data_IF_544885198156
#
_entry.id   IF_544885198156
#
_cell.length_a   1.000
_cell.length_b   1.000
_cell.length_c   1.000
_cell.angle_alpha   90.00
_cell.angle_beta   90.00
_cell.angle_gamma   90.00
#
_symmetry.space_group_name_H-M   'P 1'
#
loop_
_entity.id
_entity.type
_entity.pdbx_description
1 polymer ?
#
# COMPACT_ATOMS: atom_id res chain seq x y z
N UNK A 1 -66.25 -41.11 -29.66
CA UNK A 1 -65.38 -42.00 -28.58
C UNK A 1 -64.29 -41.12 -28.93
N UNK A 2 -64.25 -40.51 -28.00
CA UNK A 2 -62.38 -40.53 -28.02
C UNK A 2 -61.48 -38.83 -28.30
N UNK A 3 -61.19 -38.22 -27.78
CA UNK A 3 -60.45 -37.39 -26.94
C UNK A 3 -59.32 -36.78 -27.93
N UNK A 4 -59.06 -35.40 -27.49
CA UNK A 4 -58.81 -34.34 -26.34
C UNK A 4 -57.65 -33.40 -26.86
N UNK A 5 -57.89 -32.62 -26.57
CA UNK A 5 -56.51 -31.17 -26.37
C UNK A 5 -55.36 -31.70 -26.54
N UNK A 6 -53.86 -31.38 -26.21
CA UNK A 6 -53.13 -30.51 -25.90
C UNK A 6 -52.14 -29.53 -26.55
N UNK A 7 -52.45 -28.25 -26.10
CA UNK A 7 -51.56 -27.12 -26.36
C UNK A 7 -50.50 -27.40 -25.75
N UNK A 8 -49.00 -27.38 -26.25
CA UNK A 8 -47.88 -27.75 -25.38
C UNK A 8 -46.86 -26.06 -25.81
N UNK A 9 -47.25 -25.16 -24.87
CA UNK A 9 -46.29 -24.11 -24.48
C UNK A 9 -44.77 -24.02 -24.41
N UNK A 10 -44.01 -24.43 -24.97
CA UNK A 10 -42.97 -24.49 -24.34
C UNK A 10 -42.45 -22.83 -24.01
N UNK A 11 -42.71 -23.16 -22.54
CA UNK A 11 -42.10 -21.85 -21.73
C UNK A 11 -40.80 -22.09 -21.67
N UNK A 12 -39.77 -21.67 -22.71
CA UNK A 12 -38.09 -21.32 -22.67
C UNK A 12 -38.17 -20.75 -21.52
N UNK A 13 -37.95 -21.53 -19.92
CA UNK A 13 -36.99 -21.20 -18.66
C UNK A 13 -35.86 -21.03 -19.13
N UNK A 14 -35.67 -19.92 -19.57
CA UNK A 14 -34.07 -19.37 -19.75
C UNK A 14 -33.48 -19.61 -18.55
N UNK A 15 -32.09 -19.99 -18.30
CA UNK A 15 -31.56 -20.13 -17.19
C UNK A 15 -31.20 -18.91 -16.75
N UNK A 16 -31.56 -18.10 -16.00
CA UNK A 16 -31.62 -17.05 -15.27
C UNK A 16 -29.60 -17.51 -14.81
N UNK A 17 -28.98 -16.54 -15.92
CA UNK A 17 -27.58 -17.31 -15.40
C UNK A 17 -27.71 -15.98 -14.05
N UNK A 18 -27.69 -16.97 -13.05
CA UNK A 18 -26.94 -16.82 -11.75
C UNK A 18 -25.65 -16.03 -11.98
N UNK A 19 -25.64 -14.68 -11.43
CA UNK A 19 -24.90 -13.37 -11.89
C UNK A 19 -23.95 -14.47 -10.35
N UNK A 20 -22.22 -14.63 -11.22
CA UNK A 20 -21.42 -15.35 -10.30
C UNK A 20 -21.26 -14.36 -9.81
N UNK A 21 -21.12 -14.31 -8.20
CA UNK A 21 -20.55 -13.47 -6.93
C UNK A 21 -18.82 -13.41 -7.30
N UNK A 22 -18.74 -11.96 -7.72
CA UNK A 22 -17.04 -12.28 -8.11
C UNK A 22 -16.31 -11.43 -6.91
N UNK A 23 -15.02 -12.62 -6.79
CA UNK A 23 -14.04 -12.51 -5.64
C UNK A 23 -13.68 -11.06 -5.73
N UNK A 24 -13.12 -10.29 -4.38
CA UNK A 24 -12.78 -8.96 -4.52
C UNK A 24 -11.07 -9.08 -5.91
N UNK A 25 -10.77 -9.96 -6.15
CA UNK A 25 -9.47 -10.08 -7.09
C UNK A 25 -9.83 -9.86 -8.49
N UNK A 26 -10.93 -10.70 -8.64
CA UNK A 26 -11.78 -10.79 -9.77
C UNK A 26 -12.23 -9.02 -10.19
N UNK A 27 -13.12 -8.55 -9.59
CA UNK A 27 -13.35 -7.38 -9.40
C UNK A 27 -12.44 -6.48 -9.65
N UNK A 28 -11.21 -6.48 -8.82
CA UNK A 28 -10.02 -5.96 -9.23
C UNK A 28 -9.31 -5.97 -10.75
N UNK A 29 -9.18 -6.94 -10.83
CA UNK A 29 -9.02 -7.69 -12.42
C UNK A 29 -9.33 -6.81 -13.51
N UNK A 30 -10.87 -6.76 -13.65
CA UNK A 30 -11.93 -6.52 -14.51
C UNK A 30 -11.87 -4.65 -14.35
N UNK A 31 -11.14 -4.20 -13.29
CA UNK A 31 -11.83 -2.85 -13.00
C UNK A 31 -10.76 -1.56 -13.29
N UNK A 32 -9.39 -2.66 -13.61
CA UNK A 32 -7.76 -2.21 -13.69
C UNK A 32 -8.08 -2.62 -15.58
N UNK A 33 -8.40 -3.75 -15.89
CA UNK A 33 -8.37 -4.04 -17.08
C UNK A 33 -8.75 -2.80 -18.22
N UNK A 34 -8.01 -2.99 -19.98
CA UNK A 34 -7.81 -2.02 -20.74
C UNK A 34 -9.63 -1.76 -21.18
N UNK A 35 -10.29 -3.34 -21.29
CA UNK A 35 -11.54 -3.27 -21.88
C UNK A 35 -12.49 -2.68 -20.76
N UNK A 36 -13.18 -1.93 -21.09
CA UNK A 36 -14.79 -1.31 -20.64
C UNK A 36 -15.15 -2.57 -19.68
N UNK A 37 -16.09 -1.87 -18.77
CA UNK A 37 -16.75 -3.18 -17.97
C UNK A 37 -18.09 -2.54 -17.97
N UNK A 38 -18.85 -3.33 -18.75
CA UNK A 38 -20.37 -2.60 -18.87
C UNK A 38 -21.15 -2.74 -18.07
N UNK A 39 -21.00 -3.67 -16.87
CA UNK A 39 -21.42 -4.19 -15.43
C UNK A 39 -20.71 -3.59 -14.06
N UNK A 40 -19.94 -3.18 -14.11
CA UNK A 40 -19.06 -2.27 -13.11
C UNK A 40 -20.10 -1.20 -12.39
N UNK A 41 -20.94 -0.71 -12.34
CA UNK A 41 -21.56 -0.17 -11.36
C UNK A 41 -22.48 -1.26 -10.47
N UNK A 42 -22.45 -2.35 -10.78
CA UNK A 42 -22.70 -3.56 -9.76
C UNK A 42 -21.94 -3.55 -8.66
N UNK A 43 -21.08 -3.23 -8.88
CA UNK A 43 -19.60 -3.80 -7.92
C UNK A 43 -18.73 -2.67 -8.00
N UNK A 44 -19.74 -1.53 -7.42
CA UNK A 44 -19.13 0.00 -6.84
C UNK A 44 -20.44 0.31 -5.67
N UNK A 45 -19.81 0.14 -4.70
CA UNK A 45 -20.00 1.37 -3.78
C UNK A 45 -19.66 2.36 -3.12
N UNK A 46 -19.88 3.37 -2.09
CA UNK A 46 -19.41 4.12 -1.24
C UNK A 46 -18.99 5.11 -2.37
N UNK A 47 -17.69 5.83 -1.91
CA UNK A 47 -17.22 6.71 -3.21
C UNK A 47 -16.28 6.40 -4.47
N UNK A 48 -16.46 5.30 -5.01
CA UNK A 48 -16.06 5.28 -5.98
C UNK A 48 -17.18 5.12 -6.72
N UNK A 49 -18.19 4.92 -6.61
CA UNK A 49 -19.41 4.57 -6.96
C UNK A 49 -19.95 6.08 -7.34
N UNK A 50 -19.61 7.28 -6.48
CA UNK A 50 -20.26 8.65 -6.87
C UNK A 50 -18.75 9.46 -7.75
N UNK A 51 -17.93 8.80 -7.89
CA UNK A 51 -16.60 9.32 -8.69
C UNK A 51 -16.98 8.67 -9.82
N UNK A 52 -17.43 7.04 -10.01
CA UNK A 52 -17.47 6.44 -11.59
C UNK A 52 -17.88 7.02 -12.62
N UNK A 53 -17.03 7.45 -13.78
CA UNK A 53 -17.87 7.89 -14.90
C UNK A 53 -18.27 6.71 -16.09
N UNK A 54 -18.71 7.09 -17.24
CA UNK A 54 -18.87 5.60 -17.88
C UNK A 54 -17.91 4.88 -17.86
N UNK A 55 -16.38 5.43 -18.25
CA UNK A 55 -15.41 4.46 -18.30
C UNK A 55 -14.58 4.39 -16.90
N UNK A 56 -14.12 2.92 -16.54
CA UNK A 56 -13.04 2.20 -15.43
C UNK A 56 -11.88 2.71 -15.39
N UNK A 57 -11.74 2.85 -14.19
CA UNK A 57 -9.93 3.56 -13.75
C UNK A 57 -9.01 2.78 -15.45
N UNK A 58 -9.53 1.22 -14.84
CA UNK A 58 -8.18 0.72 -16.16
C UNK A 58 -8.53 1.45 -17.26
N UNK A 59 -9.78 1.80 -17.81
CA UNK A 59 -9.60 2.29 -19.20
C UNK A 59 -9.05 4.02 -19.22
N UNK A 60 -8.59 4.37 -18.16
CA UNK A 60 -7.68 6.10 -18.03
C UNK A 60 -6.78 5.86 -17.76
N UNK A 61 -5.69 4.39 -17.35
CA UNK A 61 -4.59 4.04 -17.15
C UNK A 61 -4.08 3.80 -18.39
N UNK A 62 -2.65 4.39 -18.65
CA UNK A 62 -2.04 4.28 -19.60
C UNK A 62 -1.52 2.84 -20.29
N UNK A 63 -2.26 2.47 -21.69
CA UNK A 63 -2.16 1.26 -21.97
C UNK A 63 -0.85 0.67 -21.96
N UNK A 64 0.76 1.30 -21.94
CA UNK A 64 2.31 0.68 -21.76
C UNK A 64 2.10 0.68 -19.92
N UNK A 65 1.56 0.30 -19.41
CA UNK A 65 2.08 0.11 -17.67
C UNK A 65 1.61 -1.41 -17.65
N UNK A 66 1.94 -2.15 -17.69
CA UNK A 66 1.83 -3.44 -16.80
C UNK A 66 1.13 -3.27 -15.70
N UNK A 67 -0.45 -4.12 -15.61
CA UNK A 67 -0.91 -4.25 -14.01
C UNK A 67 -1.16 -5.23 -13.79
N UNK A 68 -0.46 -5.52 -12.36
CA UNK A 68 -0.74 -6.85 -11.28
C UNK A 68 -1.31 -6.62 -10.18
N UNK A 69 -2.42 -7.29 -10.12
CA UNK A 69 -3.44 -7.21 -8.75
C UNK A 69 -2.88 -8.53 -7.90
N UNK A 70 -2.80 -8.25 -6.35
CA UNK A 70 -2.15 -9.23 -6.11
C UNK A 70 -3.38 -8.89 -4.67
N UNK A 71 -4.11 -9.81 -4.26
CA UNK A 71 -5.02 -9.77 -2.62
C UNK A 71 -3.89 -9.80 -1.65
N UNK A 72 -3.58 -8.81 -0.75
CA UNK A 72 -3.15 -8.53 0.42
C UNK A 72 -4.24 -9.28 1.63
N UNK A 73 -5.46 -9.06 1.79
CA UNK A 73 -6.09 -9.31 2.85
C UNK A 73 -7.91 -9.59 2.38
N UNK A 74 -8.32 -11.15 3.11
CA UNK A 74 -9.74 -10.61 2.73
C UNK A 74 -10.19 -11.67 4.01
N UNK A 75 -11.08 -10.97 4.38
CA UNK A 75 -12.28 -11.48 5.93
C UNK A 75 -13.54 -11.83 5.33
N UNK A 76 -14.50 -11.92 6.27
CA UNK A 76 -15.95 -12.44 5.50
C UNK A 76 -16.75 -10.91 4.91
N UNK A 77 -15.73 -9.87 5.56
CA UNK A 77 -16.38 -8.57 5.02
C UNK A 77 -16.26 -7.50 4.76
N UNK A 78 -15.05 -7.66 4.51
CA UNK A 78 -13.83 -6.72 3.84
C UNK A 78 -12.44 -7.06 2.94
N UNK A 79 -12.16 -6.83 2.14
CA UNK A 79 -10.99 -7.09 1.62
C UNK A 79 -10.18 -6.07 1.05
N UNK A 80 -8.55 -5.95 0.65
CA UNK A 80 -7.39 -4.91 0.25
C UNK A 80 -7.52 -5.58 -1.20
N UNK A 81 -7.09 -5.32 -2.80
CA UNK A 81 -6.18 -5.70 -3.42
C UNK A 81 -5.64 -5.00 -4.16
N UNK A 82 -4.11 -5.23 -3.62
CA UNK A 82 -3.01 -4.53 -4.36
C UNK A 82 -2.64 -4.65 -5.98
N UNK A 83 -2.85 -2.80 -6.45
CA UNK A 83 -2.69 -3.20 -7.60
C UNK A 83 -1.46 -2.20 -8.26
N UNK A 84 -0.25 -2.86 -8.44
CA UNK A 84 1.23 -2.43 -9.22
C UNK A 84 0.50 -2.04 -10.86
N UNK A 85 1.15 -0.72 -10.94
CA UNK A 85 1.20 -0.23 -12.40
C UNK A 85 2.92 -0.21 -12.52
N UNK A 86 3.50 -0.66 -13.44
CA UNK A 86 4.60 -0.66 -13.27
C UNK A 86 5.08 -0.33 -15.38
N UNK A 87 5.63 0.49 -15.42
CA UNK A 87 7.33 0.25 -16.92
C UNK A 87 8.70 -0.10 -16.89
N UNK A 88 9.10 0.40 -17.49
CA UNK A 88 10.48 0.51 -17.47
C UNK A 88 11.45 1.27 -16.76
N UNK A 89 10.39 2.92 -16.35
CA UNK A 89 11.08 3.90 -15.52
C UNK A 89 11.02 3.70 -14.75
N UNK A 90 9.65 3.14 -13.76
CA UNK A 90 9.43 2.55 -12.51
C UNK A 90 7.92 1.96 -12.14
N UNK A 91 7.76 2.40 -10.82
CA UNK A 91 5.82 1.93 -10.31
C UNK A 91 5.74 2.74 -9.72
N UNK A 92 4.69 2.22 -9.52
CA UNK A 92 3.17 3.06 -8.52
C UNK A 92 2.18 1.97 -8.12
N UNK A 93 1.86 2.26 -6.60
CA UNK A 93 0.89 0.80 -6.47
C UNK A 93 -0.33 1.92 -5.64
N UNK A 94 -1.38 1.17 -5.81
CA UNK A 94 -2.76 1.33 -5.30
C UNK A 94 -3.38 0.74 -4.61
N UNK A 95 -4.33 0.63 -4.01
CA UNK A 95 -5.27 0.09 -3.10
C UNK A 95 -6.74 0.15 -3.23
N UNK A 96 -7.02 -1.81 -3.50
CA UNK A 96 -8.90 -1.22 -3.85
C UNK A 96 -9.14 -1.63 -2.44
N UNK A 97 -10.05 -1.42 -2.04
CA UNK A 97 -10.78 -1.37 -0.54
C UNK A 97 -12.43 -2.02 -0.86
N UNK A 98 -12.35 -3.04 -0.83
CA UNK A 98 -13.53 -4.17 -0.69
C UNK A 98 -14.68 -4.07 0.70
N UNK A 99 -15.93 -4.02 0.31
CA UNK A 99 -16.57 -4.54 1.53
C UNK A 99 -17.88 -5.49 0.78
N UNK A 100 -17.98 -6.43 1.88
CA UNK A 100 -18.98 -7.43 1.27
C UNK A 100 -20.27 -7.18 2.12
N UNK A 101 -21.78 -6.92 1.13
CA UNK A 101 -22.91 -6.64 1.39
C UNK A 101 -23.56 -7.88 1.48
N UNK A 102 -24.25 -8.00 0.35
CA UNK A 102 -24.47 -8.93 -0.48
C UNK A 102 -24.09 -10.00 -1.45
N UNK A 103 -23.02 -8.74 -2.14
CA UNK A 103 -22.16 -9.13 -3.04
C UNK A 103 -20.69 -8.56 -2.96
N UNK A 104 -19.66 -9.04 -3.02
CA UNK A 104 -18.29 -7.49 -2.78
C UNK A 104 -18.50 -6.62 -3.82
N UNK A 105 -18.46 -5.74 -3.46
CA UNK A 105 -18.17 -4.02 -3.86
C UNK A 105 -16.89 -3.36 -3.63
N UNK A 106 -16.59 -2.83 -4.34
CA UNK A 106 -15.30 -1.28 -4.53
C UNK A 106 -15.87 -0.72 -4.01
N UNK A 107 -15.60 -0.23 -2.98
CA UNK A 107 -15.61 0.82 -1.76
C UNK A 107 -14.97 1.88 -2.02
N UNK A 108 -13.57 1.97 -2.10
CA UNK A 108 -12.94 3.08 -2.44
C UNK A 108 -11.48 2.40 -2.92
N UNK A 109 -10.96 3.44 -3.52
CA UNK A 109 -9.59 3.54 -4.35
C UNK A 109 -8.50 4.30 -3.56
N UNK A 110 -6.99 3.53 -2.99
CA UNK A 110 -6.42 4.60 -2.52
C UNK A 110 -4.96 4.55 -2.64
N UNK A 111 -3.63 5.76 -2.51
CA UNK A 111 -2.58 5.15 -2.80
C UNK A 111 -2.35 6.08 -2.47
N UNK A 112 -0.67 6.13 -1.89
CA UNK A 112 0.26 7.25 -1.35
C UNK A 112 -0.30 8.22 -1.96
N UNK A 113 -0.15 9.70 -1.83
CA UNK A 113 -0.37 10.66 -1.70
C UNK A 113 0.68 11.64 -2.02
N UNK A 114 1.13 12.74 -3.13
CA UNK A 114 2.28 13.02 -2.86
C UNK A 114 3.45 12.68 -3.76
N UNK A 115 3.35 11.06 -4.32
CA UNK A 115 5.06 10.84 -4.68
C UNK A 115 4.99 11.75 -6.03
N UNK A 116 3.97 12.19 -6.76
CA UNK A 116 4.78 12.59 -7.92
C UNK A 116 5.73 13.80 -7.36
N UNK A 117 5.60 14.83 -6.09
CA UNK A 117 6.38 15.98 -5.48
C UNK A 117 7.46 15.22 -5.39
N UNK A 118 7.91 14.07 -4.79
CA UNK A 118 8.71 13.15 -4.79
C UNK A 118 9.75 12.99 -5.96
N UNK A 119 9.03 12.40 -6.94
CA UNK A 119 9.61 12.46 -8.15
C UNK A 119 10.37 13.40 -8.92
N UNK A 120 9.76 14.70 -8.59
CA UNK A 120 10.37 15.37 -8.61
C UNK A 120 11.62 16.27 -8.40
N UNK A 121 11.52 16.09 -6.85
CA UNK A 121 12.63 15.87 -5.77
C UNK A 121 13.83 15.30 -6.27
N UNK A 122 13.43 14.28 -6.40
CA UNK A 122 14.50 12.83 -7.36
C UNK A 122 15.07 13.29 -8.25
N UNK A 123 14.61 13.51 -9.29
CA UNK A 123 14.89 13.99 -10.53
C UNK A 123 15.83 15.15 -10.25
N UNK A 124 15.70 16.32 -9.56
CA UNK A 124 16.75 17.40 -9.51
C UNK A 124 17.62 16.79 -8.52
N UNK A 125 17.76 16.37 -7.31
CA UNK A 125 18.96 15.52 -6.20
C UNK A 125 19.45 14.74 -7.14
N UNK A 126 19.14 13.78 -8.18
CA UNK A 126 20.06 12.70 -9.10
C UNK A 126 20.80 13.73 -10.09
N UNK A 127 20.39 14.60 -10.42
CA UNK A 127 20.84 15.31 -11.71
C UNK A 127 22.27 16.80 -10.75
N UNK A 128 22.17 16.81 -9.49
CA UNK A 128 23.14 17.25 -8.99
C UNK A 128 24.24 17.20 -9.43
N UNK A 129 25.45 18.20 -9.75
CA UNK A 129 26.85 17.45 -9.97
C UNK A 129 27.90 17.29 -8.75
N UNK A 130 28.90 16.50 -8.67
CA UNK A 130 29.22 15.81 -7.76
C UNK A 130 29.77 16.97 -6.56
N UNK A 131 30.26 18.42 -7.29
CA UNK A 131 30.51 19.56 -6.37
C UNK A 131 29.22 20.04 -5.82
N UNK A 132 28.40 19.96 -5.76
CA UNK A 132 26.87 20.14 -5.16
C UNK A 132 26.72 19.21 -4.44
N UNK A 133 26.71 18.59 -4.63
CA UNK A 133 26.66 16.87 -3.38
C UNK A 133 27.29 17.24 -2.95
N UNK A 134 28.79 17.48 -2.17
CA UNK A 134 29.39 17.68 -1.39
C UNK A 134 29.00 18.91 -0.64
N UNK A 135 28.65 20.25 -1.43
CA UNK A 135 27.68 21.12 -0.73
C UNK A 135 26.63 21.28 -0.14
N UNK A 136 25.48 20.27 -0.47
CA UNK A 136 24.24 19.75 -0.14
C UNK A 136 24.58 18.98 1.24
N UNK A 137 25.67 18.30 1.21
CA UNK A 137 25.91 17.83 2.68
C UNK A 137 26.29 18.78 3.47
N UNK A 138 27.85 19.54 3.58
CA UNK A 138 27.43 20.56 4.37
C UNK A 138 26.78 21.53 4.74
N UNK A 139 25.49 21.79 3.90
CA UNK A 139 24.32 22.46 4.54
C UNK A 139 23.42 21.37 4.75
N UNK A 140 23.30 20.35 5.22
CA UNK A 140 22.32 19.23 5.32
C UNK A 140 22.96 18.24 6.24
N UNK A 141 24.00 18.32 7.18
CA UNK A 141 24.78 17.88 8.27
C UNK A 141 23.52 16.33 8.64
N UNK A 142 22.64 16.47 8.88
CA UNK A 142 21.79 15.77 9.62
C UNK A 142 20.73 15.00 8.51
N UNK A 143 20.51 15.28 7.10
CA UNK A 143 20.28 14.70 6.04
C UNK A 143 20.68 14.63 5.27
N UNK A 144 22.33 13.85 5.22
CA UNK A 144 23.16 13.60 3.58
C UNK A 144 22.69 13.61 2.30
N UNK A 145 22.82 13.70 1.36
CA UNK A 145 22.75 13.50 0.09
C UNK A 145 22.22 11.81 -0.18
N UNK A 146 22.67 10.70 0.35
CA UNK A 146 23.01 9.75 0.03
C UNK A 146 21.53 9.33 0.79
N UNK A 147 21.47 9.89 1.97
CA UNK A 147 19.95 9.42 2.56
C UNK A 147 19.17 10.17 2.24
N UNK A 148 19.04 11.23 1.50
CA UNK A 148 17.35 11.65 1.24
C UNK A 148 17.36 11.12 0.01
N UNK A 149 18.17 10.99 -0.93
CA UNK A 149 17.84 10.44 -2.17
C UNK A 149 17.54 9.24 -2.34
N UNK A 150 18.16 7.70 -1.02
CA UNK A 150 17.64 6.72 -0.96
C UNK A 150 16.02 6.53 -0.53
N UNK A 151 16.10 7.81 0.77
CA UNK A 151 14.69 7.78 1.69
C UNK A 151 13.34 8.05 0.39
N UNK A 152 14.00 9.06 -0.71
CA UNK A 152 12.72 9.39 -1.27
C UNK A 152 12.65 8.44 -2.33
N UNK A 153 13.62 7.71 -3.24
CA UNK A 153 13.12 6.78 -4.01
C UNK A 153 12.46 5.34 -3.16
N UNK A 154 12.76 5.17 -1.94
CA UNK A 154 11.90 4.59 -1.27
C UNK A 154 9.96 4.82 -0.60
N UNK A 155 10.34 6.34 -1.12
CA UNK A 155 9.14 7.12 -0.72
C UNK A 155 8.14 6.83 -1.77
N UNK A 156 8.74 7.02 -3.05
CA UNK A 156 7.53 7.14 -4.13
C UNK A 156 7.73 5.87 -4.60
N UNK A 157 8.71 5.49 -4.36
CA UNK A 157 8.85 3.22 -5.06
C UNK A 157 7.94 2.25 -4.89
N UNK A 158 7.68 1.50 -5.77
CA UNK A 158 6.62 0.41 -5.76
C UNK A 158 6.71 -0.46 -4.31
N UNK A 159 5.90 -0.65 -3.74
CA UNK A 159 5.99 -1.86 -3.00
C UNK A 159 6.66 -3.20 -3.07
N UNK A 160 7.08 -3.42 -4.28
CA UNK A 160 8.51 -4.32 -4.29
C UNK A 160 9.37 -3.55 -4.90
N UNK A 161 9.42 -2.61 -4.85
CA UNK A 161 11.00 -1.96 -4.29
C UNK A 161 11.41 -2.12 -3.14
N UNK A 162 10.35 -1.12 -2.37
CA UNK A 162 10.30 -1.36 -0.99
C UNK A 162 11.01 -2.47 0.03
N UNK A 163 10.06 -3.92 -0.93
CA UNK A 163 9.81 -4.73 -0.23
C UNK A 163 11.67 -5.61 -0.44
N UNK A 164 11.88 -5.12 -1.89
CA UNK A 164 13.47 -5.56 -2.09
C UNK A 164 14.94 -4.81 -1.52
N UNK A 165 14.41 -4.12 -0.89
CA UNK A 165 15.13 -2.93 0.00
C UNK A 165 15.38 -3.34 1.29
N UNK A 166 14.15 -3.73 1.78
CA UNK A 166 13.45 -4.88 3.05
C UNK A 166 14.76 -6.38 2.92
N UNK A 167 14.61 -7.03 2.16
CA UNK A 167 15.07 -7.99 1.75
C UNK A 167 16.48 -8.10 2.09
N UNK A 168 17.05 -7.24 0.93
CA UNK A 168 18.58 -6.87 0.77
C UNK A 168 19.36 -6.53 2.58
N UNK A 169 18.59 -5.99 3.51
CA UNK A 169 18.83 -5.05 4.12
C UNK A 169 17.98 -5.85 5.58
N UNK A 170 17.59 -6.66 5.34
CA UNK A 170 16.76 -7.50 6.32
C UNK A 170 17.80 -7.84 8.04
N UNK A 171 19.04 -7.75 7.68
CA UNK A 171 19.82 -8.31 8.76
C UNK A 171 20.10 -6.66 9.74
N UNK A 172 19.67 -5.54 8.97
CA UNK A 172 20.10 -4.05 9.85
C UNK A 172 18.99 -3.73 10.38
N UNK A 173 17.93 -4.47 9.67
CA UNK A 173 16.14 -4.18 10.29
C UNK A 173 16.01 -5.47 11.61
N UNK A 174 16.08 -6.46 11.46
CA UNK A 174 16.36 -6.95 12.48
C UNK A 174 17.40 -6.93 13.45
N UNK A 175 18.39 -6.19 13.22
CA UNK A 175 19.38 -5.43 14.48
C UNK A 175 19.02 -4.45 15.02
N UNK A 176 18.28 -3.59 14.28
CA UNK A 176 17.70 -2.41 14.90
C UNK A 176 16.69 -2.34 15.86
N UNK A 177 15.72 -3.61 15.37
CA UNK A 177 14.75 -4.73 16.12
C UNK A 177 15.42 -4.50 17.78
N UNK A 178 16.59 -5.86 17.38
CA UNK A 178 16.86 -5.83 18.88
C UNK A 178 17.46 -4.57 20.00
N UNK A 179 18.09 -3.74 19.27
CA UNK A 179 18.47 -2.64 19.98
C UNK A 179 17.33 -1.84 20.72
N UNK A 180 16.14 -1.58 19.60
CA UNK A 180 14.97 -1.31 20.65
C UNK A 180 14.13 -1.45 21.50
N UNK A 181 14.21 -3.21 21.68
CA UNK A 181 13.96 -4.39 22.48
C UNK A 181 14.76 -4.52 23.82
N UNK A 182 16.16 -4.28 23.44
CA UNK A 182 16.63 -4.26 24.00
C UNK A 182 17.45 -2.81 25.38
N UNK A 183 16.55 -1.67 24.82
CA UNK A 183 16.80 -0.75 24.68
C UNK A 183 15.71 0.02 26.01
N UNK A 184 15.56 0.61 26.99
CA UNK A 184 14.55 1.23 27.99
C UNK A 184 13.71 2.34 27.34
N UNK A 185 13.66 2.66 26.49
CA UNK A 185 13.34 3.87 25.60
C UNK A 185 11.65 3.59 25.36
N UNK A 186 11.38 2.28 25.61
CA UNK A 186 9.68 1.83 24.84
C UNK A 186 9.62 1.41 26.03
N UNK A 187 10.06 1.24 27.43
CA UNK A 187 9.79 -0.01 28.88
C UNK A 187 8.65 0.84 29.65
N UNK A 188 8.59 2.16 29.46
CA UNK A 188 7.69 3.20 30.03
C UNK A 188 6.86 4.01 29.44
N UNK A 189 5.38 4.48 29.55
CA UNK A 189 4.64 5.57 28.95
C UNK A 189 4.49 6.53 29.55
N UNK A 190 4.82 8.12 28.94
CA UNK A 190 5.22 7.65 27.35
C UNK A 190 6.30 7.41 26.95
N UNK A 191 6.49 6.68 26.02
CA UNK A 191 7.55 6.09 25.23
C UNK A 191 8.60 7.02 25.10
N UNK A 192 10.01 7.09 24.97
CA UNK A 192 10.90 8.36 24.64
C UNK A 192 11.85 8.09 23.42
N UNK A 193 10.55 7.94 22.42
CA UNK A 193 11.24 7.83 21.24
C UNK A 193 12.12 8.73 20.39
N UNK A 194 12.44 10.12 21.32
CA UNK A 194 13.42 10.70 21.37
C UNK A 194 14.83 10.63 21.02
N UNK A 195 14.91 9.34 22.61
CA UNK A 195 16.06 9.07 22.94
C UNK A 195 16.57 8.10 22.35
N UNK A 196 15.71 7.09 21.55
CA UNK A 196 15.71 6.13 20.96
C UNK A 196 16.39 6.63 19.36
N UNK A 197 15.81 7.27 18.73
CA UNK A 197 15.86 7.92 17.78
C UNK A 197 17.15 8.46 17.49
N UNK A 198 18.10 9.51 18.71
CA UNK A 198 19.00 10.17 19.00
C UNK A 198 20.15 9.28 19.14
N UNK A 199 19.91 7.57 20.06
CA UNK A 199 21.16 6.85 20.07
C UNK A 199 22.30 6.48 19.02
N UNK A 200 23.55 6.79 18.90
CA UNK A 200 24.59 6.67 17.99
C UNK A 200 24.05 5.28 17.09
N UNK A 201 23.79 4.39 17.93
CA UNK A 201 24.09 3.11 16.80
C UNK A 201 22.86 2.70 16.36
N UNK A 202 21.34 3.03 17.03
CA UNK A 202 20.53 3.21 15.92
C UNK A 202 20.31 4.34 15.22
N UNK A 203 20.29 5.79 15.29
CA UNK A 203 20.67 6.25 14.32
C UNK A 203 21.14 6.27 13.01
N UNK A 204 22.55 5.71 13.27
CA UNK A 204 23.43 4.98 12.02
C UNK A 204 22.68 3.88 11.28
N UNK A 205 22.06 3.00 11.87
CA UNK A 205 21.72 2.44 11.14
C UNK A 205 20.19 2.38 10.49
N UNK A 206 19.34 3.90 10.74
CA UNK A 206 18.16 3.94 10.42
C UNK A 206 18.48 4.76 9.30
N UNK A 207 19.71 5.72 9.48
CA UNK A 207 20.65 6.49 8.04
C UNK A 207 20.80 5.40 6.98
N UNK A 208 21.55 4.26 7.30
CA UNK A 208 21.81 3.29 6.40
C UNK A 208 20.47 2.60 5.78
N UNK A 209 19.81 2.36 6.20
CA UNK A 209 18.36 1.83 6.05
C UNK A 209 17.30 3.21 5.26
N UNK A 210 17.83 4.12 4.88
CA UNK A 210 17.06 5.02 4.89
C UNK A 210 15.45 5.50 5.05
N UNK A 211 15.69 5.31 6.61
CA UNK A 211 14.36 5.36 7.93
C UNK A 211 14.83 6.50 8.60
N UNK A 212 13.52 7.53 8.31
CA UNK A 212 13.50 8.91 9.33
C UNK A 212 13.47 8.66 10.04
N UNK A 213 12.56 7.93 10.85
CA UNK A 213 12.16 7.08 12.34
C UNK A 213 11.88 6.17 12.96
N UNK A 214 11.84 5.73 14.05
CA UNK A 214 11.03 4.69 14.42
C UNK A 214 10.33 5.40 15.51
N UNK A 215 8.71 5.04 15.67
CA UNK A 215 7.93 5.68 16.56
C UNK A 215 6.85 4.55 16.87
N UNK A 216 5.93 4.60 18.24
CA UNK A 216 4.92 3.78 18.20
C UNK A 216 3.47 4.46 17.74
N UNK A 217 3.79 5.56 17.45
CA UNK A 217 2.41 6.58 17.32
C UNK A 217 2.20 6.63 15.30
N UNK A 218 2.51 5.75 15.29
CA UNK A 218 2.28 6.09 13.42
C UNK A 218 0.87 5.00 12.57
N UNK A 219 0.88 4.42 13.47
CA UNK A 219 -0.23 3.52 13.36
C UNK A 219 -0.92 3.16 14.36
N UNK A 220 -2.19 2.85 14.92
CA UNK A 220 -3.14 2.41 15.62
C UNK A 220 -2.66 1.00 16.15
N UNK A 221 -1.32 1.02 16.86
CA UNK A 221 -0.64 -0.21 17.56
C UNK A 221 0.41 0.39 18.59
N UNK A 222 -0.16 0.08 19.73
CA UNK A 222 0.53 0.56 20.74
C UNK A 222 2.10 -0.25 21.03
N UNK A 223 1.97 -1.77 20.14
CA UNK A 223 3.06 -2.35 20.56
C UNK A 223 4.09 -2.42 19.44
N UNK A 224 3.47 -1.60 18.47
CA UNK A 224 4.46 -2.31 17.07
C UNK A 224 5.70 -0.99 16.93
N UNK A 225 6.83 -1.50 16.27
CA UNK A 225 7.53 -0.46 15.57
C UNK A 225 7.36 0.30 14.66
N UNK A 226 7.13 1.34 14.22
CA UNK A 226 6.80 1.83 13.12
C UNK A 226 8.12 2.55 12.47
N UNK A 227 8.89 1.97 11.21
CA UNK A 227 10.17 2.14 10.67
C UNK A 227 9.61 3.55 9.57
N UNK A 228 9.76 4.93 10.20
CA UNK A 228 8.94 5.93 8.85
C UNK A 228 10.05 6.18 7.60
N UNK A 229 9.76 5.31 6.54
CA UNK A 229 10.30 5.87 5.56
C UNK A 229 10.25 7.80 5.59
N UNK A 230 9.17 7.63 4.84
CA UNK A 230 8.39 9.47 4.56
C UNK A 230 7.07 9.30 4.85
N UNK A 231 6.65 10.59 4.00
CA UNK A 231 5.32 10.83 3.63
C UNK A 231 5.54 12.34 3.85
N UNK A 232 4.03 12.90 3.35
CA UNK A 232 4.10 14.50 3.77
C UNK A 232 2.34 14.73 3.78
N UNK A 233 2.51 15.43 4.48
CA UNK A 233 1.15 16.32 5.30
C UNK A 233 0.76 15.08 6.55
N UNK A 234 -0.68 14.22 6.01
CA UNK A 234 -1.14 13.46 6.80
C UNK A 234 -0.70 11.88 6.49
N UNK A 235 -0.43 11.27 5.52
CA UNK A 235 0.04 10.35 4.87
C UNK A 235 1.80 9.58 4.90
N UNK A 236 2.07 8.69 5.71
CA UNK A 236 3.17 7.81 5.65
C UNK A 236 3.58 6.79 4.93
N UNK A 237 4.66 6.60 4.57
CA UNK A 237 4.60 4.99 3.95
C UNK A 237 5.98 4.56 5.22
N UNK A 238 6.06 3.23 5.34
CA UNK A 238 7.16 2.63 6.21
C UNK A 238 7.39 1.12 6.56
N UNK A 239 7.73 0.45 7.32
CA UNK A 239 7.89 -0.64 7.95
C UNK A 239 7.27 -0.88 9.12
N UNK A 240 6.47 -1.45 9.15
CA UNK A 240 5.82 -1.96 10.78
C UNK A 240 6.14 -3.67 11.48
N UNK A 241 7.36 -3.49 12.09
CA UNK A 241 7.19 -4.33 13.06
C UNK A 241 6.96 -5.04 14.07
N UNK A 242 5.50 -5.98 14.28
CA UNK A 242 5.05 -6.84 15.20
C UNK A 242 5.24 -8.71 15.20
N UNK A 243 5.21 -8.83 16.03
CA UNK A 243 5.74 -10.45 15.71
C UNK A 243 4.77 -11.18 15.94
N UNK A 244 3.38 -10.99 16.61
CA UNK A 244 1.98 -11.02 17.22
C UNK A 244 1.03 -10.60 16.19
N UNK A 245 0.81 -11.24 14.77
CA UNK A 245 -0.04 -10.82 13.80
C UNK A 245 -1.40 -10.41 14.75
N UNK A 246 -2.08 -10.72 15.96
CA UNK A 246 -3.21 -10.56 16.05
C UNK A 246 -3.06 -9.34 16.72
N UNK A 247 -2.23 -8.45 16.98
CA UNK A 247 -1.91 -7.29 17.46
C UNK A 247 -1.95 -6.28 16.03
N UNK A 248 -1.59 -6.59 15.12
CA UNK A 248 -1.61 -5.67 13.94
C UNK A 248 -3.01 -4.75 13.60
N UNK A 249 -2.20 -3.80 13.34
CA UNK A 249 -4.27 -3.10 13.04
C UNK A 249 -4.38 -3.38 11.90
N UNK A 250 -5.82 -3.43 12.30
CA UNK A 250 -7.03 -3.36 10.09
C UNK A 250 -6.84 -2.46 9.53
N UNK A 251 -6.90 -2.87 8.39
CA UNK A 251 -6.56 -1.97 6.83
C UNK A 251 -8.13 -1.45 7.03
N UNK A 252 -7.88 0.06 6.60
CA UNK A 252 -8.74 1.21 6.58
C UNK A 252 -8.85 1.62 5.19
N UNK A 253 -9.51 2.03 4.24
CA UNK A 253 -9.30 3.17 3.43
C UNK A 253 -9.75 4.51 4.35
N UNK A 254 -9.95 5.12 5.71
CA UNK A 254 -9.29 6.23 5.86
C UNK A 254 -8.02 6.42 6.63
N UNK A 255 -7.60 5.35 6.49
CA UNK A 255 -6.19 5.40 7.58
C UNK A 255 -5.43 4.40 7.24
N UNK A 256 -4.83 3.33 7.50
CA UNK A 256 -3.94 2.40 7.24
C UNK A 256 -4.58 1.82 6.03
N UNK A 257 -4.31 2.37 4.92
CA UNK A 257 -4.70 1.74 3.38
C UNK A 257 -4.07 0.49 2.65
N UNK A 258 -2.79 0.59 3.34
CA UNK A 258 -2.10 -1.25 3.08
C UNK A 258 -1.15 -1.14 4.17
N UNK A 259 -1.11 -2.95 4.43
CA UNK A 259 -0.57 -3.22 5.28
C UNK A 259 -0.59 -5.07 5.11
N UNK A 260 0.90 -4.92 4.08
CA UNK A 260 1.46 -6.17 3.65
C UNK A 260 2.30 -7.06 4.28
N UNK A 261 2.22 -8.29 4.47
CA UNK A 261 3.37 -9.04 5.21
C UNK A 261 4.68 -8.92 4.42
N UNK A 262 5.77 -9.08 4.94
CA UNK A 262 7.06 -9.56 4.64
C UNK A 262 7.87 -10.39 5.14
N UNK A 263 7.21 -11.26 6.02
CA UNK A 263 7.59 -12.12 7.01
C UNK A 263 8.20 -12.01 7.96
N UNK A 264 8.13 -13.16 9.18
CA UNK A 264 8.74 -12.59 10.29
C UNK A 264 7.88 -11.45 11.29
N UNK A 265 6.86 -11.50 11.47
CA UNK A 265 6.27 -9.88 11.96
C UNK A 265 6.72 -8.38 11.31
N UNK A 266 7.18 -8.97 10.16
CA UNK A 266 7.54 -7.38 8.86
C UNK A 266 6.45 -7.21 7.93
N UNK A 267 5.44 -5.88 8.57
CA UNK A 267 4.70 -5.81 7.41
C UNK A 267 5.54 -4.32 6.76
N UNK A 268 4.50 -3.75 5.52
CA UNK A 268 4.87 -2.51 4.91
C UNK A 268 3.90 -2.02 5.07
N UNK A 269 4.05 -1.12 5.49
CA UNK A 269 2.11 0.02 5.64
C UNK A 269 2.54 0.87 4.61
N UNK A 270 1.48 1.71 4.58
CA UNK A 270 0.55 3.24 4.10
C UNK A 270 -0.07 3.33 4.91
N UNK A 271 -0.35 4.94 4.85
CA UNK A 271 -1.40 5.59 5.11
C UNK A 271 -1.94 6.79 4.41
N UNK A 272 -2.91 7.22 4.17
CA UNK A 272 -3.56 8.33 3.89
C UNK A 272 -4.01 9.42 4.75
#
# INVERSE_FOLDING_TARGET
MKYVFLFLLLLGAGPGRAQQDLLPLDIAQRFVAREGWPELHHYLCGEVQQQAKSQTLGQQIPAHLRRTCALVQQTDSTAVVAVELRDSLGGNDFYLHFRRQNTWQLQAVRGLGMTNFGRQMLTVLEGLPPAERARYNQTHPKAEYDFTVGNIRLWVGSDADIAAHFTRRQADFEKTVRLLQTGTYFAAEPANEAAANADPAINALLKSLFISRVTRKSTDCDSCFAFVIGGLIDNTVGLLYEPDASKVPAMSPGSLIVLKPLGKGWYLFKTT
#
